data_IF_347437205210
#
_entry.id   IF_347437205210
#
_cell.length_a   1.000
_cell.length_b   1.000
_cell.length_c   1.000
_cell.angle_alpha   90.00
_cell.angle_beta   90.00
_cell.angle_gamma   90.00
#
_symmetry.space_group_name_H-M   'P 1'
#
loop_
_entity.id
_entity.type
_entity.pdbx_description
1 polymer ?
#
# COMPACT_ATOMS: atom_id res chain seq x y z
N UNK A 1 9.26 13.10 1.43
CA UNK A 1 10.01 11.84 1.89
C UNK A 1 9.03 11.06 2.68
N UNK A 2 9.74 9.75 2.58
CA UNK A 2 9.12 8.45 3.29
C UNK A 2 8.64 8.59 4.47
N UNK A 3 7.79 7.93 5.04
CA UNK A 3 7.55 8.34 6.74
C UNK A 3 7.53 6.65 7.15
N UNK A 4 8.56 5.78 7.63
CA UNK A 4 8.16 4.22 8.18
C UNK A 4 7.27 4.41 9.56
N UNK A 5 6.53 3.96 9.26
CA UNK A 5 5.80 3.23 10.99
C UNK A 5 6.57 1.63 10.95
N UNK A 6 6.80 1.74 12.67
CA UNK A 6 6.97 0.51 13.16
C UNK A 6 6.68 -0.01 14.07
N UNK A 7 6.49 -0.96 14.59
CA UNK A 7 5.54 -1.25 15.97
C UNK A 7 4.61 -2.08 15.61
N UNK A 8 4.12 -2.02 17.02
CA UNK A 8 2.47 -3.06 17.04
C UNK A 8 1.48 -2.36 16.60
N UNK A 9 0.55 -3.23 15.92
CA UNK A 9 -0.86 -2.07 15.29
C UNK A 9 -1.60 -3.00 15.58
N UNK A 10 -2.42 -2.31 16.65
CA UNK A 10 -3.35 -2.92 16.99
C UNK A 10 -4.94 -2.70 15.75
N UNK A 11 -5.08 -1.30 15.12
CA UNK A 11 -5.59 -0.89 14.37
C UNK A 11 -5.21 -0.24 13.23
N UNK A 12 -5.42 -1.41 11.85
CA UNK A 12 -4.98 -0.99 10.68
C UNK A 12 -5.28 0.35 10.12
N UNK A 13 -6.68 0.62 10.40
CA UNK A 13 -7.22 1.43 9.90
C UNK A 13 -6.88 2.97 10.08
N UNK A 14 -7.03 2.93 11.82
CA UNK A 14 -6.19 4.38 13.09
C UNK A 14 -4.86 4.29 12.50
N UNK A 15 -4.11 3.38 11.89
CA UNK A 15 -2.67 3.59 11.38
C UNK A 15 -2.96 4.16 10.24
N UNK A 16 -3.21 4.02 9.27
CA UNK A 16 -3.14 4.55 7.79
C UNK A 16 -4.06 6.11 8.07
N UNK A 17 -5.21 6.06 8.58
CA UNK A 17 -5.60 6.94 8.98
C UNK A 17 -4.80 8.19 9.62
N UNK A 18 -4.19 8.24 10.01
CA UNK A 18 -2.97 9.15 10.62
C UNK A 18 -2.25 9.66 9.93
N UNK A 19 -1.82 8.95 8.61
CA UNK A 19 -1.31 9.21 7.86
C UNK A 19 -1.67 10.33 6.63
N UNK A 20 -2.85 10.04 6.63
CA UNK A 20 -3.95 10.64 5.71
C UNK A 20 -4.27 12.12 5.93
N UNK A 21 -4.15 12.06 6.94
CA UNK A 21 -4.52 13.17 7.66
C UNK A 21 -2.96 14.25 7.68
N UNK A 22 -1.98 14.12 7.53
CA UNK A 22 -0.89 14.82 7.38
C UNK A 22 -0.44 15.53 6.01
N UNK A 23 -1.19 14.55 5.05
CA UNK A 23 -0.96 14.46 3.33
C UNK A 23 -1.98 14.34 2.07
N UNK A 24 -1.97 15.23 1.45
CA UNK A 24 -3.19 15.15 0.52
C UNK A 24 -3.06 13.56 0.29
N UNK A 25 -1.97 13.25 -0.30
CA UNK A 25 -1.78 11.85 -1.27
C UNK A 25 -0.93 11.14 -0.43
N UNK A 26 -1.28 9.90 -0.33
CA UNK A 26 0.14 8.74 0.43
C UNK A 26 -0.16 7.72 -0.72
N UNK A 27 0.65 7.21 -0.55
CA UNK A 27 1.26 6.02 -1.53
C UNK A 27 1.91 4.56 -0.33
N UNK A 28 0.91 3.54 -0.08
CA UNK A 28 1.26 2.99 1.20
C UNK A 28 2.08 1.75 0.44
N UNK A 29 3.36 1.68 1.31
CA UNK A 29 4.22 0.29 0.78
C UNK A 29 4.08 -0.48 2.43
N UNK A 30 3.91 -1.94 2.33
CA UNK A 30 4.13 -2.51 3.45
C UNK A 30 6.09 -3.06 3.28
N UNK A 31 6.13 -3.21 4.45
CA UNK A 31 7.80 -3.41 4.38
C UNK A 31 8.13 -4.84 3.30
N UNK A 32 7.33 -5.59 3.13
CA UNK A 32 7.55 -7.00 2.54
C UNK A 32 6.86 -6.66 0.96
N UNK A 33 6.58 -5.21 0.70
CA UNK A 33 6.50 -4.87 -0.51
C UNK A 33 7.50 -3.68 -1.29
N UNK A 34 7.06 -3.62 -2.52
CA UNK A 34 8.39 -2.84 -3.16
C UNK A 34 7.64 -2.56 -4.66
N UNK A 35 7.43 -1.04 -5.05
CA UNK A 35 6.76 -0.93 -6.08
C UNK A 35 7.83 -0.77 -7.29
N UNK A 36 6.78 -1.20 -8.52
CA UNK A 36 7.88 -1.38 -9.35
C UNK A 36 8.21 -0.48 -10.37
N UNK A 37 8.84 -0.56 -11.38
CA UNK A 37 10.14 0.46 -11.74
C UNK A 37 7.98 1.29 -12.82
N UNK A 38 7.88 0.23 -13.81
CA UNK A 38 6.46 0.88 -14.10
C UNK A 38 5.98 1.65 -13.57
N UNK A 39 5.41 1.17 -12.01
CA UNK A 39 4.39 1.82 -11.24
C UNK A 39 4.74 3.35 -11.33
N UNK A 40 6.39 3.11 -10.48
CA UNK A 40 6.80 4.63 -10.12
C UNK A 40 6.89 5.34 -11.83
N UNK A 41 7.64 5.22 -12.75
CA UNK A 41 7.28 5.93 -14.34
C UNK A 41 5.55 6.07 -13.98
N UNK A 42 4.52 5.73 -14.10
CA UNK A 42 3.32 5.91 -14.15
C UNK A 42 2.57 7.26 -12.88
N UNK A 43 2.72 6.95 -11.86
CA UNK A 43 2.89 8.09 -10.37
C UNK A 43 3.84 8.97 -11.05
N UNK A 44 4.34 9.02 -11.92
CA UNK A 44 5.60 10.39 -11.91
C UNK A 44 4.36 10.95 -12.88
N UNK A 45 4.04 10.28 -13.52
CA UNK A 45 3.10 11.49 -14.84
C UNK A 45 1.66 11.44 -14.61
N UNK A 46 1.25 10.92 -13.37
CA UNK A 46 -0.23 10.72 -13.00
C UNK A 46 -1.04 12.05 -12.44
N UNK A 47 -1.81 12.40 -13.43
CA UNK A 47 -2.76 13.59 -12.63
C UNK A 47 -4.08 12.94 -12.09
N UNK A 48 -4.22 12.80 -10.84
CA UNK A 48 -5.01 12.32 -10.07
C UNK A 48 -6.44 12.76 -10.56
N UNK A 49 -7.60 12.03 -10.80
CA UNK A 49 -9.15 12.03 -11.24
C UNK A 49 -9.66 11.17 -10.21
N UNK A 50 -9.57 10.53 -9.44
CA UNK A 50 -10.28 9.70 -8.38
C UNK A 50 -9.76 10.16 -6.84
N UNK A 51 -10.14 10.14 -6.18
CA UNK A 51 -9.99 10.77 -4.40
C UNK A 51 -9.37 8.86 -3.83
N UNK A 52 -9.17 7.68 -4.94
CA UNK A 52 -8.24 6.78 -4.33
C UNK A 52 -8.27 5.94 -5.54
N UNK A 53 -6.78 5.15 -5.74
CA UNK A 53 -6.66 4.03 -6.69
C UNK A 53 -6.38 2.70 -5.99
N UNK A 54 -7.05 1.61 -6.46
CA UNK A 54 -6.57 0.44 -6.62
C UNK A 54 -5.03 0.27 -7.13
N UNK A 55 -4.30 -0.59 -6.60
CA UNK A 55 -3.20 -1.04 -7.15
C UNK A 55 -2.92 -2.61 -7.46
N UNK A 56 -2.39 -2.80 -8.65
CA UNK A 56 -2.41 -4.26 -8.45
C UNK A 56 -1.12 -4.86 -7.88
N UNK A 57 -1.16 -5.87 -7.39
CA UNK A 57 0.31 -6.60 -6.58
C UNK A 57 0.66 -7.54 -6.90
N UNK A 58 1.76 -8.25 -7.39
CA UNK A 58 1.81 -9.19 -7.83
C UNK A 58 2.46 -9.87 -6.27
N UNK A 59 1.81 -11.26 -6.21
CA UNK A 59 2.36 -11.75 -4.89
C UNK A 59 2.80 -13.32 -5.39
N UNK A 60 4.06 -13.38 -4.84
CA UNK A 60 5.62 -14.08 -4.88
C UNK A 60 5.54 -14.87 -3.40
N UNK A 61 5.59 -16.52 -3.41
CA UNK A 61 6.20 -16.72 -2.35
C UNK A 61 7.56 -17.29 -2.41
N UNK A 62 8.73 -17.02 -1.64
CA UNK A 62 9.92 -17.07 -1.93
C UNK A 62 10.35 -16.82 -3.00
N UNK A 63 10.17 -15.63 -3.66
CA UNK A 63 10.06 -15.56 -5.35
C UNK A 63 9.85 -15.91 -5.98
N UNK A 64 9.01 -17.29 -6.12
CA UNK A 64 8.13 -17.69 -6.62
C UNK A 64 6.57 -17.10 -7.36
N UNK A 65 6.25 -16.35 -8.07
CA UNK A 65 4.78 -16.68 -8.69
C UNK A 65 3.63 -17.20 -8.18
N UNK A 66 2.65 -16.90 -7.37
CA UNK A 66 1.60 -17.75 -6.76
C UNK A 66 0.28 -17.74 -7.75
N UNK A 67 0.30 -18.96 -8.10
CA UNK A 67 -1.63 -18.31 -8.84
C UNK A 67 -2.68 -18.24 -8.00
N UNK A 68 -2.87 -18.93 -6.94
CA UNK A 68 -3.87 -18.74 -5.68
C UNK A 68 -3.99 -17.47 -4.82
N UNK A 69 -2.86 -16.50 -4.99
CA UNK A 69 -2.50 -15.62 -4.47
C UNK A 69 -2.45 -14.32 -5.61
N UNK A 70 -2.83 -14.46 -6.62
CA UNK A 70 -3.32 -13.38 -8.32
C UNK A 70 -4.30 -13.76 -8.79
N UNK A 71 -4.65 -12.72 -9.54
CA UNK A 71 -4.96 -11.64 -8.85
C UNK A 71 -5.02 -10.90 -7.97
N UNK A 72 -4.61 -9.40 -7.75
CA UNK A 72 -4.97 -9.09 -5.93
C UNK A 72 -4.71 -7.66 -6.34
N UNK A 73 -5.87 -6.87 -5.74
CA UNK A 73 -5.97 -5.29 -5.96
C UNK A 73 -6.09 -5.16 -4.72
N UNK A 74 -5.06 -3.71 -4.47
CA UNK A 74 -5.57 -3.31 -3.06
C UNK A 74 -5.45 -1.75 -2.84
N UNK A 75 -6.16 -1.15 -2.07
CA UNK A 75 -6.21 0.44 -1.84
C UNK A 75 -5.03 0.51 -1.52
N UNK A 76 -3.86 1.47 -2.46
CA UNK A 76 -2.57 1.54 -1.84
C UNK A 76 -2.03 3.09 -2.55
N UNK A 77 -2.83 3.96 -3.26
CA UNK A 77 -2.91 5.41 -3.24
C UNK A 77 -3.83 5.74 -2.59
N UNK A 78 -3.73 7.18 -1.79
CA UNK A 78 -4.86 7.27 -1.09
C UNK A 78 -4.78 8.40 -0.97
N UNK A 79 -5.45 9.64 -1.22
CA UNK A 79 -5.99 10.97 -0.49
C UNK A 79 -6.66 10.96 0.08
N UNK A 80 -6.56 12.44 0.94
CA UNK A 80 -6.89 12.34 2.14
C UNK A 80 -8.89 12.80 1.91
N UNK A 81 -9.59 12.73 1.24
CA UNK A 81 -10.81 12.93 0.63
C UNK A 81 -11.63 11.15 1.29
N UNK A 82 -10.72 10.40 1.03
CA UNK A 82 -11.54 9.09 1.99
C UNK A 82 -10.58 8.49 3.05
N UNK A 83 -11.14 8.31 3.95
CA UNK A 83 -10.55 7.04 5.05
C UNK A 83 -10.38 5.69 5.01
N UNK A 84 -9.71 4.73 5.86
CA UNK A 84 -10.05 3.65 6.03
C UNK A 84 -11.25 3.58 7.31
N UNK A 85 -11.63 2.31 7.32
CA UNK A 85 -12.50 1.61 8.38
C UNK A 85 -12.23 0.04 8.36
N UNK A 86 -12.38 0.00 9.75
CA UNK A 86 -11.83 -1.86 9.79
C UNK A 86 -10.66 -1.81 11.05
N UNK A 87 -10.73 -2.59 11.92
CA UNK A 87 -9.33 -2.72 12.95
C UNK A 87 -8.31 -3.75 11.75
N UNK A 88 -8.75 -4.90 10.90
CA UNK A 88 -8.13 -5.45 10.00
C UNK A 88 -9.27 -5.62 9.20
N UNK A 89 -8.56 -6.42 7.98
CA UNK A 89 -8.91 -6.21 6.97
C UNK A 89 -9.60 -4.82 6.39
N UNK A 90 -9.05 -3.79 6.59
CA UNK A 90 -9.32 -2.59 6.44
C UNK A 90 -10.37 -2.07 4.88
N UNK A 91 -11.10 -1.23 5.23
CA UNK A 91 -11.76 -0.71 3.75
C UNK A 91 -11.56 0.72 3.21
N UNK A 92 -11.77 1.24 2.00
CA UNK A 92 -11.87 2.74 1.90
C UNK A 92 -13.19 2.84 1.98
N UNK A 93 -13.77 4.15 2.91
CA UNK A 93 -14.76 4.74 2.44
C UNK A 93 -15.03 6.49 2.06
N UNK A 94 -15.77 6.72 1.18
CA UNK A 94 -16.35 5.76 -0.07
C UNK A 94 -15.72 5.19 -0.62
N UNK A 95 -16.33 3.82 -0.95
CA UNK A 95 -15.51 3.24 -2.18
C UNK A 95 -15.85 3.57 -3.39
N UNK A 96 -16.37 4.11 -4.04
CA UNK A 96 -16.76 4.89 -5.20
C UNK A 96 -17.03 6.54 -5.26
N UNK A 97 -16.52 6.85 -6.04
CA UNK A 97 -15.08 6.31 -7.24
C UNK A 97 -14.06 6.05 -6.80
N UNK A 98 -13.35 5.19 -7.62
CA UNK A 98 -11.98 4.69 -7.64
C UNK A 98 -11.66 4.73 -8.95
N UNK A 99 -9.86 4.83 -8.80
CA UNK A 99 -8.99 4.52 -10.17
C UNK A 99 -8.40 2.84 -9.88
N UNK A 100 -8.09 2.41 -11.15
CA UNK A 100 -7.24 1.00 -10.99
C UNK A 100 -5.81 1.49 -11.54
N UNK A 101 -5.24 1.05 -10.56
CA UNK A 101 -3.57 1.24 -11.43
C UNK A 101 -3.10 0.08 -11.85
N UNK A 102 -3.06 -0.50 -12.98
CA UNK A 102 -2.31 -2.02 -13.28
C UNK A 102 -0.84 -2.20 -13.24
N UNK A 103 -0.19 -1.40 -12.90
CA UNK A 103 1.26 -1.55 -12.65
C UNK A 103 1.69 -1.89 -11.67
N UNK A 104 2.22 -2.94 -10.98
CA UNK A 104 2.26 -4.03 -9.72
C UNK A 104 3.55 -2.80 -8.32
N UNK A 105 2.28 -3.36 -7.70
CA UNK A 105 3.47 -3.62 -6.41
C UNK A 105 4.19 -5.05 -5.91
N UNK A 106 4.82 -5.04 -6.02
CA UNK A 106 5.95 -6.71 -5.68
C UNK A 106 5.83 -6.88 -4.34
N UNK A 107 5.06 -8.11 -3.78
CA UNK A 107 4.59 -7.94 -2.52
C UNK A 107 5.14 -10.04 -2.80
N UNK A 108 6.37 -9.68 -1.81
CA UNK A 108 7.48 -11.24 -1.61
C UNK A 108 7.38 -11.91 -0.11
N UNK A 109 6.52 -12.82 -0.11
CA UNK A 109 5.97 -13.14 1.50
C UNK A 109 7.24 -14.13 1.41
N UNK A 110 7.89 -13.98 2.19
CA UNK A 110 9.13 -15.22 2.98
C UNK A 110 8.56 -16.27 3.74
N UNK A 111 9.30 -17.06 3.92
CA UNK A 111 8.96 -18.45 4.33
C UNK A 111 8.16 -18.92 4.89
N UNK A 112 7.12 -19.75 5.68
CA UNK A 112 6.19 -20.51 5.69
C UNK A 112 5.06 -20.41 5.84
N UNK A 113 3.88 -20.98 5.32
CA UNK A 113 2.53 -20.75 5.06
C UNK A 113 1.99 -20.60 6.54
N UNK A 114 2.49 -20.61 7.46
CA UNK A 114 1.72 -20.76 9.16
C UNK A 114 0.88 -19.22 9.39
N UNK A 115 -0.34 -19.47 8.94
CA UNK A 115 -1.06 -18.34 9.38
C UNK A 115 -1.43 -18.70 11.37
N UNK A 116 -0.66 -18.11 11.79
CA UNK A 116 -0.72 -17.67 13.10
C UNK A 116 -1.74 -16.51 13.38
N UNK A 117 -2.10 -16.03 14.22
CA UNK A 117 -2.58 -14.84 14.95
C UNK A 117 -1.50 -13.52 14.53
N UNK A 118 -0.77 -14.00 13.97
CA UNK A 118 0.76 -13.09 14.23
C UNK A 118 0.34 -11.51 13.66
N UNK A 119 -0.71 -11.13 12.61
CA UNK A 119 -1.66 -9.94 12.07
C UNK A 119 -1.21 -8.90 13.40
N UNK A 120 -1.34 -9.16 14.59
CA UNK A 120 -1.68 -7.52 15.61
C UNK A 120 -0.79 -8.39 16.85
N UNK A 121 0.49 -8.93 16.50
CA UNK A 121 1.66 -9.32 17.61
C UNK A 121 2.65 -8.44 16.85
N UNK A 122 3.58 -9.59 15.64
CA UNK A 122 5.02 -8.74 15.09
C UNK A 122 4.49 -8.20 13.49
N UNK A 123 3.94 -6.93 13.88
CA UNK A 123 3.70 -6.43 12.56
C UNK A 123 4.38 -5.61 11.64
N UNK A 124 4.08 -5.94 10.56
CA UNK A 124 5.20 -4.95 9.05
C UNK A 124 5.42 -3.69 9.78
N UNK A 125 6.23 -3.49 8.96
CA UNK A 125 6.67 -1.63 9.11
C UNK A 125 6.14 -1.22 7.92
N UNK A 126 5.07 -0.25 8.09
CA UNK A 126 4.97 0.74 7.06
C UNK A 126 5.40 1.82 7.04
N UNK A 127 5.62 1.98 5.44
CA UNK A 127 6.27 2.89 4.71
C UNK A 127 4.99 4.16 3.89
N UNK A 128 5.01 5.02 4.47
CA UNK A 128 3.94 6.17 3.63
C UNK A 128 4.70 6.98 3.17
N UNK A 129 4.46 7.61 2.09
CA UNK A 129 4.75 8.22 1.20
C UNK A 129 4.03 9.27 0.96
N UNK A 130 4.23 10.77 0.93
CA UNK A 130 3.40 11.75 1.30
C UNK A 130 3.30 12.20 -0.24
N UNK A 131 2.27 12.66 -0.90
CA UNK A 131 2.47 13.25 -2.22
C UNK A 131 2.73 12.48 -3.59
N UNK A 132 2.13 12.54 -4.41
CA UNK A 132 2.29 11.40 -5.63
C UNK A 132 3.77 11.72 -6.06
N UNK A 133 4.06 12.88 -6.67
CA UNK A 133 5.76 13.04 -6.85
C UNK A 133 6.71 12.75 -5.92
N UNK A 134 6.60 13.47 -4.89
CA UNK A 134 7.43 13.24 -3.93
C UNK A 134 7.81 12.20 -3.22
N UNK A 135 6.71 10.96 -3.60
CA UNK A 135 6.90 9.35 -3.38
C UNK A 135 7.77 8.66 -4.47
N UNK A 136 7.31 9.02 -5.54
CA UNK A 136 8.03 8.62 -6.95
C UNK A 136 10.09 8.80 -6.77
N UNK A 137 9.76 10.44 -5.95
CA UNK A 137 11.58 10.61 -6.12
C UNK A 137 12.23 10.21 -5.05
N UNK A 138 11.34 10.04 -4.09
CA UNK A 138 12.05 9.21 -2.46
C UNK A 138 12.15 7.49 -3.29
N UNK A 139 11.27 7.05 -3.78
CA UNK A 139 11.60 5.30 -3.88
C UNK A 139 12.38 5.34 -4.94
N UNK A 140 12.59 6.01 -6.34
CA UNK A 140 13.57 5.78 -7.13
C UNK A 140 15.01 6.05 -6.43
N UNK A 141 15.43 6.94 -5.63
CA UNK A 141 16.63 6.99 -4.86
C UNK A 141 16.94 5.98 -3.65
N UNK A 142 16.11 5.55 -3.81
CA UNK A 142 16.23 4.23 -2.49
C UNK A 142 17.15 2.83 -3.46
#
# INVERSE_FOLDING_TARGET
MGTDYSGKIEDFAAARNSFLSRSEWVLFIDNDEEASGMLLNYLDKLEPKFPYYWIRRVNLHNGKYREAWNPDFAPRLVSSRVKFIGRVHEKVVPRDPHGIIDFPIIHNHLGSFEYKNYWYQDLPIYRFWTGVKKAVEVMRNR
#
